data_IF_173940583138
#
_entry.id   IF_173940583138
#
_cell.length_a   1.000
_cell.length_b   1.000
_cell.length_c   1.000
_cell.angle_alpha   90.00
_cell.angle_beta   90.00
_cell.angle_gamma   90.00
#
_symmetry.space_group_name_H-M   'P 1'
#
loop_
_entity.id
_entity.type
_entity.pdbx_description
1 polymer ?
#
# COMPACT_ATOMS: atom_id res chain seq x y z
N UNK A 1 -7.67 -20.94 0.25
CA UNK A 1 -6.42 -20.44 0.52
C UNK A 1 -5.32 -20.88 -0.52
N UNK A 2 -5.26 -19.76 -1.49
CA UNK A 2 -4.46 -20.41 -2.55
C UNK A 2 -2.99 -19.80 -2.74
N UNK A 3 -2.04 -21.07 -2.51
CA UNK A 3 -0.57 -20.55 -2.46
C UNK A 3 0.09 -20.11 -3.27
N UNK A 4 -0.79 -19.15 -4.49
CA UNK A 4 0.45 -18.72 -5.96
C UNK A 4 0.68 -17.35 -4.84
N UNK A 5 0.07 -16.51 -4.16
CA UNK A 5 0.65 -14.59 -4.25
C UNK A 5 1.45 -14.67 -3.11
N UNK A 6 2.80 -15.28 -3.05
CA UNK A 6 3.48 -14.96 -1.66
C UNK A 6 4.67 -14.71 -2.48
N UNK A 7 4.14 -13.51 -3.20
CA UNK A 7 5.77 -12.56 -3.50
C UNK A 7 6.23 -11.95 -2.93
N UNK A 8 7.66 -12.04 -2.28
CA UNK A 8 8.43 -11.94 -1.46
C UNK A 8 8.67 -10.58 -1.29
N UNK A 9 8.80 -9.79 -2.95
CA UNK A 9 9.05 -8.38 -3.01
C UNK A 9 7.33 -7.16 -2.37
N UNK A 10 6.16 -7.97 -2.39
CA UNK A 10 4.99 -7.38 -1.51
C UNK A 10 5.51 -7.31 -0.52
N UNK A 11 5.88 -8.89 0.23
CA UNK A 11 5.96 -8.86 1.69
C UNK A 11 7.16 -7.90 2.48
N UNK A 12 8.16 -8.19 1.55
CA UNK A 12 9.47 -6.62 1.97
C UNK A 12 8.70 -5.37 2.28
N UNK A 13 7.71 -4.67 1.25
CA UNK A 13 7.40 -3.64 1.00
C UNK A 13 6.24 -3.71 1.89
N UNK A 14 5.09 -4.44 2.24
CA UNK A 14 4.38 -4.54 3.78
C UNK A 14 5.00 -4.61 5.10
N UNK A 15 6.32 -5.14 5.03
CA UNK A 15 7.05 -4.92 6.34
C UNK A 15 8.04 -3.93 6.38
N UNK A 16 8.36 -3.40 5.29
CA UNK A 16 8.89 -2.07 5.20
C UNK A 16 8.09 -0.72 5.55
N UNK A 17 6.50 -1.00 5.53
CA UNK A 17 5.81 -0.05 5.98
C UNK A 17 5.17 -0.43 7.21
N UNK A 18 5.30 -1.72 7.98
CA UNK A 18 5.13 -2.20 8.79
C UNK A 18 3.88 -2.94 9.14
N UNK A 19 3.50 -3.13 7.99
CA UNK A 19 2.52 -4.55 7.94
C UNK A 19 2.83 -5.78 8.33
N UNK A 20 3.89 -6.24 7.91
CA UNK A 20 4.58 -7.62 7.77
C UNK A 20 3.92 -8.35 9.08
N UNK A 21 3.47 -9.84 9.36
CA UNK A 21 3.24 -10.58 10.52
C UNK A 21 4.71 -11.04 10.87
N UNK A 22 6.13 -9.76 10.99
CA UNK A 22 7.32 -10.16 11.63
C UNK A 22 6.81 -10.58 12.74
N UNK A 23 7.06 -11.81 14.20
CA UNK A 23 7.18 -12.01 15.23
C UNK A 23 7.07 -10.89 16.23
N UNK A 24 6.31 -10.69 16.85
CA UNK A 24 5.95 -9.72 17.62
C UNK A 24 6.77 -9.92 18.93
N UNK A 25 8.72 -9.62 18.98
CA UNK A 25 9.12 -9.63 19.82
C UNK A 25 8.44 -8.17 20.45
N UNK A 26 7.78 -8.85 21.30
CA UNK A 26 6.75 -8.63 22.78
C UNK A 26 8.42 -7.83 23.61
N UNK A 27 8.70 -6.53 23.94
CA UNK A 27 9.50 -5.89 25.22
C UNK A 27 9.08 -7.43 26.27
N UNK A 28 10.07 -8.13 26.42
CA UNK A 28 10.23 -8.83 27.01
C UNK A 28 9.84 -8.09 28.40
N UNK A 29 8.78 -8.30 29.67
CA UNK A 29 8.94 -7.84 31.05
C UNK A 29 10.37 -8.59 31.73
N UNK A 30 11.01 -7.69 31.83
CA UNK A 30 12.37 -7.69 32.57
C UNK A 30 11.68 -7.80 33.86
N UNK A 31 11.59 -8.89 34.30
CA UNK A 31 11.84 -9.59 35.73
C UNK A 31 13.02 -8.90 36.05
N UNK A 32 12.62 -8.51 37.94
CA UNK A 32 13.18 -8.13 38.28
C UNK A 32 13.97 -9.11 38.86
N UNK A 33 15.67 -9.25 39.23
CA UNK A 33 16.18 -10.51 40.08
C UNK A 33 15.15 -10.74 41.53
N UNK A 34 14.68 -12.46 41.34
CA UNK A 34 14.30 -12.72 42.91
C UNK A 34 15.14 -12.26 43.86
N UNK A 35 15.03 -11.13 44.15
CA UNK A 35 15.41 -11.62 45.92
C UNK A 35 14.34 -11.85 46.69
N UNK A 36 14.62 -12.99 47.29
CA UNK A 36 14.04 -13.82 48.59
C UNK A 36 13.00 -12.55 49.46
N UNK A 37 12.03 -12.05 49.02
CA UNK A 37 11.27 -11.38 50.46
C UNK A 37 10.54 -12.41 51.35
N UNK A 38 11.62 -13.05 52.02
CA UNK A 38 10.58 -13.37 53.13
C UNK A 38 9.87 -12.35 53.59
N UNK A 39 8.10 -12.96 53.57
CA UNK A 39 6.91 -12.36 53.87
C UNK A 39 7.08 -12.41 55.19
N UNK A 40 7.36 -12.04 56.33
CA UNK A 40 7.67 -11.82 57.63
C UNK A 40 5.90 -11.39 57.86
N UNK A 41 5.05 -12.02 58.35
CA UNK A 41 3.44 -11.93 58.69
C UNK A 41 3.90 -11.56 60.27
N UNK A 42 3.79 -10.44 60.23
CA UNK A 42 3.45 -9.80 61.73
C UNK A 42 2.58 -10.19 62.66
N UNK A 43 3.37 -11.01 63.87
CA UNK A 43 1.85 -11.63 64.73
C UNK A 43 2.16 -11.46 65.68
N UNK A 44 1.88 -10.99 66.74
CA UNK A 44 1.66 -10.66 68.25
C UNK A 44 2.79 -10.45 68.96
N UNK A 45 2.55 -9.35 69.96
CA UNK A 45 2.67 -8.85 71.35
C UNK A 45 3.96 -9.97 72.38
N UNK A 46 4.72 -8.55 72.80
CA UNK A 46 5.17 -8.63 73.99
C UNK A 46 6.12 -7.41 73.98
N UNK A 47 5.96 -6.40 75.00
CA UNK A 47 7.03 -5.51 75.23
C UNK A 47 7.98 -5.99 76.16
N UNK A 48 9.51 -5.57 76.29
CA UNK A 48 9.81 -5.20 77.53
C UNK A 48 10.33 -3.51 76.94
N UNK A 49 10.17 -2.79 78.09
CA UNK A 49 10.68 -1.67 78.37
C UNK A 49 12.45 -1.60 78.59
N UNK A 50 13.07 -0.47 77.50
CA UNK A 50 13.85 0.43 77.69
C UNK A 50 14.46 0.98 76.24
N UNK A 51 15.07 1.98 76.39
CA UNK A 51 15.53 2.78 75.37
C UNK A 51 14.50 4.00 74.26
N UNK A 52 14.38 4.90 75.39
CA UNK A 52 13.75 6.39 74.75
C UNK A 52 14.88 6.75 73.87
N UNK A 53 15.68 6.48 73.04
CA UNK A 53 16.65 6.65 71.84
C UNK A 53 16.40 5.67 70.30
N UNK A 54 16.42 4.47 70.42
CA UNK A 54 16.15 3.43 69.74
C UNK A 54 14.71 3.97 68.80
N UNK A 55 13.77 4.09 69.56
CA UNK A 55 12.67 5.07 68.84
C UNK A 55 12.61 5.67 67.96
N UNK A 56 13.47 6.68 68.13
CA UNK A 56 13.26 7.96 67.93
C UNK A 56 14.55 7.83 66.48
N UNK A 57 15.40 6.80 66.41
CA UNK A 57 16.20 6.38 65.48
C UNK A 57 15.40 5.96 64.78
N UNK A 58 14.74 4.86 64.58
CA UNK A 58 13.56 3.93 63.72
C UNK A 58 12.66 4.91 63.24
N UNK A 59 12.25 5.92 63.97
CA UNK A 59 11.29 7.02 63.02
C UNK A 59 11.81 7.96 62.21
N UNK A 60 13.12 8.09 61.95
CA UNK A 60 13.87 8.83 60.87
C UNK A 60 14.55 8.45 59.92
N UNK A 61 14.67 6.55 60.14
CA UNK A 61 15.07 5.96 59.26
C UNK A 61 13.80 6.15 58.19
N UNK A 62 12.23 5.88 59.00
CA UNK A 62 11.16 5.98 58.06
C UNK A 62 11.14 7.36 57.11
N UNK A 63 11.00 8.48 58.01
CA UNK A 63 11.07 9.45 57.22
C UNK A 63 11.93 9.64 56.44
N UNK A 64 13.51 8.99 56.16
CA UNK A 64 14.23 8.83 54.94
C UNK A 64 14.06 8.26 53.60
N UNK A 65 12.89 7.06 54.36
CA UNK A 65 13.04 5.69 53.38
C UNK A 65 11.51 6.44 52.51
N UNK A 66 10.33 7.05 53.40
CA UNK A 66 9.56 7.56 52.66
C UNK A 66 10.32 9.12 51.76
N UNK A 67 11.22 10.26 52.03
CA UNK A 67 11.95 10.59 51.33
C UNK A 67 11.69 9.88 50.01
N UNK A 68 13.01 9.11 50.04
CA UNK A 68 13.75 8.28 48.83
C UNK A 68 13.05 7.74 47.91
N UNK A 69 11.38 7.39 48.29
CA UNK A 69 10.55 6.26 47.55
C UNK A 69 9.91 7.39 46.90
N UNK A 70 9.78 8.73 47.35
CA UNK A 70 9.05 9.96 46.54
C UNK A 70 9.53 10.72 45.18
N UNK A 71 11.34 10.27 45.99
CA UNK A 71 12.19 11.00 44.96
C UNK A 71 12.40 9.84 43.74
N UNK A 72 12.48 8.63 44.18
CA UNK A 72 12.62 7.50 43.18
C UNK A 72 11.13 7.57 42.49
N UNK A 73 9.76 7.58 42.93
CA UNK A 73 8.72 7.20 42.16
C UNK A 73 8.24 9.17 41.05
N UNK A 74 9.09 10.37 41.29
CA UNK A 74 8.86 11.32 40.95
C UNK A 74 9.93 10.67 39.90
N UNK A 75 11.12 10.42 39.79
CA UNK A 75 11.76 10.55 38.61
C UNK A 75 11.11 9.28 37.80
N UNK A 76 10.78 7.95 38.29
CA UNK A 76 9.69 7.27 37.57
C UNK A 76 9.22 7.61 36.63
N UNK A 77 8.18 8.59 37.35
CA UNK A 77 6.81 9.11 36.56
C UNK A 77 7.41 10.00 35.78
N UNK A 78 8.66 10.81 35.80
CA UNK A 78 9.48 11.54 34.62
C UNK A 78 9.60 11.03 33.35
N UNK A 79 10.00 9.46 33.86
CA UNK A 79 11.02 8.78 32.78
C UNK A 79 9.19 8.06 31.91
N UNK A 80 8.41 7.35 32.84
CA UNK A 80 7.60 7.48 32.25
C UNK A 80 6.85 8.01 31.42
N UNK A 81 6.40 9.22 31.61
CA UNK A 81 6.25 9.97 30.69
C UNK A 81 6.59 10.84 29.93
N UNK A 82 7.91 10.83 29.98
CA UNK A 82 9.17 11.18 28.65
C UNK A 82 8.87 9.51 27.92
N UNK A 83 9.33 8.52 27.91
CA UNK A 83 9.21 7.61 26.96
C UNK A 83 7.91 7.53 26.23
N UNK A 84 6.49 7.78 27.02
CA UNK A 84 5.43 7.66 25.96
C UNK A 84 5.02 8.80 25.13
N UNK A 85 6.04 10.08 25.79
CA UNK A 85 5.70 11.00 24.87
C UNK A 85 6.55 11.21 23.43
N UNK A 86 8.09 10.40 23.66
CA UNK A 86 8.88 9.82 22.62
C UNK A 86 8.10 8.38 21.72
N UNK A 87 7.04 8.07 22.24
CA UNK A 87 6.47 6.88 21.36
C UNK A 87 5.24 7.83 20.82
N UNK A 88 4.35 8.74 21.27
CA UNK A 88 4.07 9.77 20.59
C UNK A 88 4.45 10.43 19.32
N UNK A 89 5.83 10.80 19.40
CA UNK A 89 6.36 11.25 18.85
C UNK A 89 6.82 10.58 17.61
N UNK A 90 7.44 9.67 17.93
CA UNK A 90 7.69 8.32 16.74
C UNK A 90 6.29 7.93 15.95
N UNK A 91 5.51 7.60 16.41
CA UNK A 91 3.46 7.36 15.76
C UNK A 91 3.50 8.62 15.12
N UNK A 92 3.92 9.99 15.68
CA UNK A 92 3.20 10.85 14.70
C UNK A 92 4.73 11.14 13.48
N UNK A 93 5.24 11.11 13.78
CA UNK A 93 6.38 10.40 12.50
C UNK A 93 6.09 9.74 11.21
N UNK A 94 5.79 8.90 11.60
CA UNK A 94 5.13 7.61 11.02
C UNK A 94 4.25 7.66 10.26
N UNK A 95 3.16 8.68 11.09
CA UNK A 95 1.74 9.05 10.28
C UNK A 95 2.26 10.01 9.07
N UNK A 96 2.68 10.87 9.73
CA UNK A 96 3.57 11.94 8.85
C UNK A 96 4.17 11.91 7.10
N UNK A 97 4.74 10.43 7.55
CA UNK A 97 5.46 9.95 6.18
C UNK A 97 4.58 9.14 5.38
N UNK A 98 4.20 8.13 5.94
CA UNK A 98 2.75 7.20 5.32
C UNK A 98 2.09 8.39 4.60
N UNK A 99 1.42 9.50 5.13
CA UNK A 99 0.57 10.07 4.83
C UNK A 99 1.22 11.21 3.30
N UNK A 100 2.73 11.39 3.68
CA UNK A 100 3.47 12.33 2.33
C UNK A 100 3.56 11.13 1.32
N UNK A 101 3.71 9.93 1.56
CA UNK A 101 4.11 8.97 0.55
C UNK A 101 2.81 8.43 -0.14
N UNK A 102 1.57 8.60 0.57
CA UNK A 102 0.02 8.15 -0.16
C UNK A 102 0.10 9.19 -1.17
N UNK A 103 0.23 10.84 -0.75
CA UNK A 103 0.12 11.98 -1.46
C UNK A 103 1.08 11.86 -2.46
N UNK A 104 2.15 11.28 -2.81
CA UNK A 104 2.88 11.30 -3.76
C UNK A 104 2.63 10.01 -4.98
N UNK A 105 2.01 8.86 -4.32
CA UNK A 105 1.88 7.96 -4.92
C UNK A 105 0.52 8.12 -5.65
N UNK A 106 -0.79 8.68 -4.93
CA UNK A 106 -1.84 9.25 -5.63
C UNK A 106 -1.48 10.45 -6.72
N UNK A 107 -0.55 11.23 -6.76
CA UNK A 107 -0.29 11.99 -8.19
C UNK A 107 0.24 11.49 -9.01
N UNK A 108 1.42 10.03 -8.85
CA UNK A 108 1.85 9.22 -9.46
C UNK A 108 0.54 8.83 -10.36
N UNK A 109 0.15 8.11 -9.54
CA UNK A 109 -1.70 7.30 -10.07
C UNK A 109 -2.21 8.35 -11.27
N UNK A 110 -2.53 9.85 -10.62
CA UNK A 110 -2.95 10.17 -11.45
C UNK A 110 -2.02 10.78 -13.11
N UNK A 111 -1.31 10.71 -12.95
CA UNK A 111 0.12 11.07 -13.70
C UNK A 111 -0.02 9.86 -15.16
N UNK A 112 -0.44 8.55 -14.31
CA UNK A 112 -0.21 7.18 -15.61
C UNK A 112 -1.66 7.44 -15.82
N UNK A 113 -2.95 7.05 -15.23
CA UNK A 113 -3.84 7.68 -15.66
C UNK A 113 -4.17 8.65 -16.78
N UNK A 114 -4.01 10.18 -16.75
CA UNK A 114 -3.61 10.87 -17.73
C UNK A 114 -3.20 10.29 -18.91
N UNK A 115 -1.84 9.70 -18.85
CA UNK A 115 -0.93 9.06 -19.98
C UNK A 115 -2.04 7.82 -20.74
N UNK A 116 -2.26 7.11 -19.88
CA UNK A 116 -3.52 5.78 -20.45
C UNK A 116 -4.06 6.42 -20.99
N UNK A 117 -5.47 7.76 -20.32
CA UNK A 117 -6.00 8.25 -21.03
C UNK A 117 -6.20 8.72 -22.27
N UNK A 118 -4.85 9.75 -22.83
CA UNK A 118 -3.50 9.74 -23.88
C UNK A 118 -3.77 8.82 -25.17
N UNK A 119 -3.21 7.59 -24.71
CA UNK A 119 -3.08 6.23 -25.60
C UNK A 119 -4.47 5.39 -25.80
N UNK A 120 -5.21 5.58 -25.16
CA UNK A 120 -6.63 5.63 -25.89
C UNK A 120 -7.06 5.60 -26.67
N UNK A 121 -6.51 7.52 -26.78
CA UNK A 121 -7.51 8.27 -27.39
C UNK A 121 -6.60 8.00 -28.98
N UNK A 122 -5.24 8.47 -28.78
CA UNK A 122 -4.10 7.61 -30.26
C UNK A 122 -4.73 6.85 -30.79
N UNK A 123 -4.97 5.90 -30.15
CA UNK A 123 -5.19 4.02 -30.30
C UNK A 123 -7.00 4.18 -30.94
N UNK A 124 -7.28 5.34 -30.57
CA UNK A 124 -9.21 5.17 -31.10
C UNK A 124 -8.75 5.54 -32.85
N UNK A 125 -7.95 6.46 -32.58
CA UNK A 125 -7.84 7.27 -33.86
C UNK A 125 -7.11 6.81 -34.77
N UNK A 126 -5.66 5.90 -34.46
CA UNK A 126 -5.29 4.95 -35.39
C UNK A 126 -6.50 3.95 -35.83
N UNK A 127 -7.04 3.55 -35.28
CA UNK A 127 -7.92 2.36 -35.52
C UNK A 127 -8.93 2.81 -36.77
N UNK A 128 -9.23 4.37 -36.28
CA UNK A 128 -10.58 4.85 -37.09
C UNK A 128 -9.71 5.07 -38.36
N UNK A 129 -8.71 5.85 -38.22
CA UNK A 129 -7.57 5.94 -39.37
C UNK A 129 -7.40 4.73 -40.87
N UNK A 130 -7.32 3.39 -39.72
CA UNK A 130 -7.09 2.35 -40.48
C UNK A 130 -8.40 1.51 -41.07
N UNK A 131 -9.57 1.95 -40.20
CA UNK A 131 -10.44 1.01 -40.84
C UNK A 131 -10.64 2.19 -42.33
N UNK A 132 -10.48 3.45 -41.75
CA UNK A 132 -10.76 4.71 -43.49
C UNK A 132 -10.01 3.79 -44.55
N UNK A 133 -8.93 4.08 -44.44
CA UNK A 133 -8.09 3.83 -45.47
C UNK A 133 -8.30 2.17 -45.87
N UNK A 134 -8.88 1.04 -44.96
CA UNK A 134 -9.73 -0.38 -45.33
C UNK A 134 -10.54 0.02 -46.45
N UNK A 135 -11.25 0.67 -46.00
CA UNK A 135 -12.52 0.78 -46.89
C UNK A 135 -12.17 2.05 -48.27
N UNK A 136 -11.21 2.64 -48.45
CA UNK A 136 -10.96 3.00 -49.52
C UNK A 136 -10.30 1.64 -50.24
N UNK A 137 -9.37 1.26 -49.55
CA UNK A 137 -8.28 0.27 -50.47
C UNK A 137 -9.67 -1.01 -50.99
N UNK A 138 -10.82 -1.48 -49.85
CA UNK A 138 -11.84 -2.44 -50.32
C UNK A 138 -12.44 -2.28 -51.97
N UNK A 139 -12.66 -0.36 -51.95
CA UNK A 139 -13.70 0.34 -52.70
C UNK A 139 -13.01 0.44 -54.18
N UNK A 140 -11.22 0.90 -53.97
CA UNK A 140 -10.23 0.30 -55.33
C UNK A 140 -10.35 -1.30 -55.53
N UNK A 141 -10.35 -1.90 -55.05
CA UNK A 141 -10.41 -3.68 -55.36
C UNK A 141 -11.34 -4.13 -55.76
N UNK A 142 -12.67 -3.61 -55.88
CA UNK A 142 -13.68 -3.57 -56.75
C UNK A 142 -13.68 -2.55 -57.64
N UNK A 143 -13.17 -1.62 -57.28
CA UNK A 143 -13.64 -1.16 -59.28
C UNK A 143 -12.44 -1.55 -59.65
N UNK A 144 -11.20 -2.04 -59.46
CA UNK A 144 -10.42 -2.72 -60.50
C UNK A 144 -11.35 -3.97 -60.97
N UNK A 145 -11.88 -4.63 -60.25
CA UNK A 145 -12.43 -6.38 -60.44
C UNK A 145 -13.63 -5.97 -61.62
N UNK A 146 -14.69 -4.73 -61.01
CA UNK A 146 -15.55 -4.94 -61.91
C UNK A 146 -15.24 -3.77 -63.29
N UNK A 147 -13.95 -2.96 -63.36
CA UNK A 147 -13.23 -2.85 -64.79
C UNK A 147 -12.69 -4.46 -65.47
N UNK A 148 -11.97 -5.13 -65.31
CA UNK A 148 -11.60 -6.38 -65.58
C UNK A 148 -13.13 -7.50 -65.58
N UNK A 149 -13.91 -7.16 -64.78
CA UNK A 149 -15.07 -8.05 -65.67
C UNK A 149 -16.01 -7.58 -67.17
N UNK A 150 -15.93 -6.18 -66.93
CA UNK A 150 -16.01 -5.51 -68.03
C UNK A 150 -15.41 -5.54 -69.26
N UNK A 151 -14.22 -5.28 -68.96
CA UNK A 151 -13.45 -5.89 -70.47
C UNK A 151 -13.36 -7.14 -70.80
N UNK A 152 -13.35 -8.03 -70.14
CA UNK A 152 -13.03 -9.49 -70.59
C UNK A 152 -15.14 -10.28 -71.45
N UNK A 153 -15.69 -9.14 -70.62
CA UNK A 153 -17.18 -9.31 -70.85
C UNK A 153 -17.58 -8.48 -72.75
N UNK A 154 -16.68 -7.54 -72.68
CA UNK A 154 -16.28 -6.63 -74.17
C UNK A 154 -15.71 -7.51 -74.97
N UNK A 155 -14.87 -7.92 -74.66
CA UNK A 155 -13.92 -9.21 -75.33
C UNK A 155 -14.16 -10.25 -75.80
N UNK A 156 -15.20 -10.74 -75.17
CA UNK A 156 -16.04 -12.09 -75.45
C UNK A 156 -16.97 -12.20 -76.15
N UNK A 157 -17.71 -10.85 -76.97
CA UNK A 157 -18.58 -10.87 -77.69
C UNK A 157 -19.78 -9.87 -77.72
N UNK A 158 -19.54 -8.48 -77.81
CA UNK A 158 -20.28 -7.56 -77.30
C UNK A 158 -20.06 -7.00 -79.29
N UNK A 159 -19.62 -7.59 -80.62
CA UNK A 159 -19.43 -7.13 -81.77
C UNK A 159 -20.54 -8.08 -82.59
N UNK A 160 -21.29 -9.04 -82.22
CA UNK A 160 -21.88 -9.64 -83.10
C UNK A 160 -23.76 -9.52 -83.28
N UNK A 161 -24.05 -8.59 -82.84
CA UNK A 161 -25.58 -8.42 -82.62
C UNK A 161 -26.22 -7.00 -83.62
N UNK A 162 -25.39 -5.83 -83.45
CA UNK A 162 -25.45 -4.54 -84.57
C UNK A 162 -25.86 -4.60 -86.26
N UNK A 163 -25.03 -5.78 -87.03
CA UNK A 163 -25.56 -5.71 -87.60
C UNK A 163 -26.16 -6.86 -88.27
N UNK A 164 -26.65 -7.88 -87.52
CA UNK A 164 -28.14 -8.50 -87.43
C UNK A 164 -29.34 -7.71 -87.26
N UNK A 165 -29.14 -6.82 -86.60
CA UNK A 165 -30.70 -6.18 -85.95
C UNK A 165 -30.79 -4.94 -87.55
N UNK A 166 -29.73 -4.56 -88.18
CA UNK A 166 -29.99 -3.75 -88.92
C UNK A 166 -30.49 -4.34 -90.04
N UNK A 167 -30.06 -5.81 -90.41
CA UNK A 167 -30.68 -6.32 -91.81
C UNK A 167 -32.18 -6.91 -91.21
N UNK A 168 -32.50 -6.64 -90.38
CA UNK A 168 -34.34 -7.29 -89.92
C UNK A 168 -34.85 -5.77 -90.08
N UNK A 169 -34.67 -4.55 -90.79
CA UNK A 169 -35.15 -3.74 -90.97
C UNK A 169 -35.37 -3.12 -92.46
N UNK A 170 -34.61 -4.04 -93.26
CA UNK A 170 -34.41 -3.30 -95.13
C UNK A 170 -35.43 -4.98 -95.52
#
# INVERSE_FOLDING_TARGET
MDPLLSDPALEAFLADIGFGLGPEEEPEPTSPPSVDVTTTTMAAATPPEEETSASAVAADELVERRLRRKISNRESARRSRARKQRHLEELRGRAARLRAGNRELAARLRGVQARAALVRLTNARLRAEAGALGRRLAAARRAIALRQIYAAASAAGGGFELQALASLIV
#
